data_IF_716086207340
#
_entry.id   IF_716086207340
#
_cell.length_a   1.000
_cell.length_b   1.000
_cell.length_c   1.000
_cell.angle_alpha   90.00
_cell.angle_beta   90.00
_cell.angle_gamma   90.00
#
_symmetry.space_group_name_H-M   'P 1'
#
loop_
_entity.id
_entity.type
_entity.pdbx_description
1 polymer ?
#
# COMPACT_ATOMS: atom_id res chain seq x y z
N UNK A 1 0.79 4.32 13.63
CA UNK A 1 0.76 4.34 12.35
C UNK A 1 1.43 5.65 11.63
N UNK A 2 2.66 5.55 10.68
CA UNK A 2 3.17 6.51 10.20
C UNK A 2 2.35 7.76 9.58
N UNK A 3 2.81 8.52 9.54
CA UNK A 3 1.72 9.97 9.05
C UNK A 3 1.40 9.84 7.38
N UNK A 4 2.71 9.27 6.67
CA UNK A 4 2.40 8.74 5.43
C UNK A 4 1.44 7.89 4.46
N UNK A 5 1.32 6.66 5.14
CA UNK A 5 0.11 5.56 5.30
C UNK A 5 -1.00 5.97 5.93
N UNK A 6 -1.53 7.44 6.39
CA UNK A 6 -2.97 7.66 7.14
C UNK A 6 -3.52 8.60 5.92
N UNK A 7 -2.85 8.81 5.01
CA UNK A 7 -3.51 9.23 4.03
C UNK A 7 -3.86 8.47 2.86
N UNK A 8 -4.12 7.21 3.43
CA UNK A 8 -4.14 6.37 2.14
C UNK A 8 -5.39 5.54 2.11
N UNK A 9 -5.71 6.08 0.66
CA UNK A 9 -7.32 5.77 0.69
C UNK A 9 -7.51 4.45 -0.52
N UNK A 10 -8.84 4.22 -0.37
CA UNK A 10 -9.49 2.87 -1.63
C UNK A 10 -8.95 3.77 -2.80
N UNK A 11 -8.37 3.07 -4.28
CA UNK A 11 -8.03 3.34 -4.84
C UNK A 11 -6.65 3.53 -5.23
N UNK A 12 -6.05 4.17 -4.28
CA UNK A 12 -4.66 5.09 -4.32
C UNK A 12 -3.73 3.59 -4.38
N UNK A 13 -3.03 3.95 -5.80
CA UNK A 13 -1.83 3.12 -5.91
C UNK A 13 -0.23 3.05 -5.48
N UNK A 14 0.26 1.90 -4.81
CA UNK A 14 1.49 1.97 -4.01
C UNK A 14 2.31 1.36 -4.59
N UNK A 15 2.96 0.77 -3.70
CA UNK A 15 4.39 -0.15 -3.78
C UNK A 15 4.66 -0.27 -2.56
N UNK A 16 5.31 -1.58 -2.27
CA UNK A 16 6.39 -2.51 -1.03
C UNK A 16 7.69 -2.35 -0.83
N UNK A 17 8.00 -1.23 -0.69
CA UNK A 17 9.32 -0.69 -0.19
C UNK A 17 10.35 -2.01 0.10
N UNK A 18 10.17 -3.12 0.89
CA UNK A 18 10.78 -4.50 0.61
C UNK A 18 10.50 -5.46 -0.20
N UNK A 19 9.27 -5.00 -1.12
CA UNK A 19 8.82 -6.25 -2.00
C UNK A 19 8.76 -6.23 -3.35
N UNK A 20 9.56 -5.48 -3.97
CA UNK A 20 9.73 -4.91 -5.46
C UNK A 20 8.99 -6.01 -6.56
N UNK A 21 9.57 -6.85 -6.18
CA UNK A 21 8.66 -7.78 -7.37
C UNK A 21 6.84 -8.13 -7.46
N UNK A 22 6.31 -7.64 -6.11
CA UNK A 22 5.08 -7.41 -5.75
C UNK A 22 4.28 -7.04 -7.34
N UNK A 23 4.75 -5.44 -7.53
CA UNK A 23 4.38 -4.79 -8.64
C UNK A 23 3.78 -3.47 -7.46
N UNK A 24 3.08 -2.69 -8.50
CA UNK A 24 2.43 -1.66 -7.82
C UNK A 24 1.16 -2.42 -7.92
N UNK A 25 0.49 -2.24 -6.03
CA UNK A 25 -0.97 -2.71 -5.72
C UNK A 25 -1.75 -1.66 -5.60
N UNK A 26 -2.82 -1.89 -5.52
CA UNK A 26 -3.60 -0.76 -5.49
C UNK A 26 -4.60 -0.74 -3.87
N UNK A 27 -4.38 -0.11 -2.86
CA UNK A 27 -5.17 -0.25 -1.64
C UNK A 27 -6.40 -0.51 -1.83
N UNK A 28 -7.24 -1.50 -0.87
CA UNK A 28 -8.39 -1.46 -0.97
C UNK A 28 -9.25 -1.28 -0.15
N UNK A 29 -8.11 -0.92 1.44
CA UNK A 29 -9.09 -0.56 2.42
C UNK A 29 -7.99 0.04 3.29
N UNK A 30 -7.88 0.76 4.26
CA UNK A 30 -6.91 1.16 5.54
C UNK A 30 -7.59 1.83 6.76
N UNK A 31 -7.88 0.53 7.73
CA UNK A 31 -8.56 0.51 8.85
C UNK A 31 -7.70 0.65 10.05
N UNK A 32 -7.42 1.35 10.81
CA UNK A 32 -7.04 1.31 12.65
C UNK A 32 -5.35 0.38 12.08
N UNK A 33 -4.71 1.28 11.00
CA UNK A 33 -3.33 1.17 11.00
C UNK A 33 -2.92 -0.49 9.97
N UNK A 34 -4.11 -1.01 9.68
CA UNK A 34 -4.08 -1.84 8.46
C UNK A 34 -4.25 -2.06 7.44
N UNK A 35 -3.58 -1.44 6.19
CA UNK A 35 -3.63 -1.32 4.62
C UNK A 35 -3.75 -2.62 3.97
N UNK A 36 -4.89 -2.66 3.36
CA UNK A 36 -5.49 -4.27 2.85
C UNK A 36 -5.15 -3.53 1.10
N UNK A 37 -4.01 -4.33 0.67
CA UNK A 37 -3.93 -3.80 -0.69
C UNK A 37 -3.88 -5.13 -1.59
N UNK A 38 -4.14 -4.97 -3.13
CA UNK A 38 -4.13 -5.87 -3.85
C UNK A 38 -2.86 -6.11 -5.00
N UNK A 39 -1.85 -6.60 -4.88
CA UNK A 39 -0.59 -6.82 -5.21
C UNK A 39 -0.88 -7.82 -6.80
N UNK A 40 -0.04 -7.64 -8.02
CA UNK A 40 -0.55 -7.97 -8.69
C UNK A 40 0.14 -9.80 -8.80
N UNK A 41 1.67 -9.79 -8.67
CA UNK A 41 1.90 -11.09 -8.30
C UNK A 41 1.92 -11.31 -6.87
N UNK A 42 1.35 -10.86 -6.09
CA UNK A 42 1.02 -10.92 -4.29
C UNK A 42 -0.23 -11.43 -3.89
N UNK A 43 -0.80 -11.27 -4.84
CA UNK A 43 -2.46 -11.22 -4.47
C UNK A 43 -3.02 -10.28 -3.14
N UNK A 44 -3.88 -10.56 -2.31
CA UNK A 44 -4.16 -10.00 -1.17
C UNK A 44 -3.52 -9.75 -0.26
N UNK A 45 -2.79 -8.36 0.09
CA UNK A 45 -1.86 -8.79 1.40
C UNK A 45 -2.39 -7.46 2.28
N UNK A 46 -2.68 -7.58 3.24
CA UNK A 46 -2.79 -6.80 4.92
C UNK A 46 -1.30 -6.51 5.46
N UNK A 47 -0.98 -5.21 5.23
CA UNK A 47 0.19 -5.06 5.96
C UNK A 47 0.17 -4.08 7.04
N UNK A 48 0.72 -3.96 7.89
CA UNK A 48 1.31 -3.37 9.80
C UNK A 48 1.54 -1.90 9.15
N UNK A 49 0.97 -0.61 9.09
CA UNK A 49 0.99 0.58 8.29
C UNK A 49 1.92 1.59 9.86
N UNK A 50 2.01 0.24 10.47
CA UNK A 50 2.72 0.98 11.94
C UNK A 50 4.29 0.81 11.91
N UNK A 51 4.71 -0.34 11.12
CA UNK A 51 5.65 -0.81 10.86
C UNK A 51 6.36 -0.99 9.04
N UNK A 52 5.60 -0.71 8.35
CA UNK A 52 5.94 -0.25 6.49
C UNK A 52 5.14 1.11 5.98
N UNK A 53 6.32 1.33 6.08
CA UNK A 53 5.27 2.70 5.60
C UNK A 53 5.45 2.10 3.83
N UNK A 54 4.18 2.72 3.10
CA UNK A 54 4.02 2.68 1.91
C UNK A 54 4.49 3.39 0.77
N UNK A 55 5.16 3.31 -0.17
CA UNK A 55 5.38 4.26 -1.25
C UNK A 55 4.09 5.03 -2.04
N UNK A 56 3.95 5.88 -2.47
CA UNK A 56 2.48 6.19 -3.28
C UNK A 56 3.32 6.29 -4.42
N UNK A 57 2.43 5.89 -5.55
CA UNK A 57 2.94 5.80 -7.10
C UNK A 57 2.42 6.45 -7.43
N UNK A 58 2.52 7.97 -8.15
CA UNK A 58 1.83 8.58 -8.87
C UNK A 58 1.86 8.47 -10.40
N UNK A 59 1.14 8.29 -11.09
CA UNK A 59 0.54 8.19 -12.64
C UNK A 59 1.54 9.25 -13.22
N UNK A 60 2.47 9.31 -13.97
CA UNK A 60 3.23 10.57 -14.69
C UNK A 60 1.79 10.42 -15.70
N UNK A 61 1.27 11.57 -15.70
CA UNK A 61 0.47 11.88 -17.20
C UNK A 61 1.51 12.54 -17.86
#
# INVERSE_FOLDING_TARGET
MNALNSILEPGMRVRHPYQPDWGVGQVQSNIAGRITVNFPEAGKVVIDGSRITLEIEFENK
#
